data_IF_841768412384
#
_entry.id   IF_841768412384
#
_cell.length_a   1.000
_cell.length_b   1.000
_cell.length_c   1.000
_cell.angle_alpha   90.00
_cell.angle_beta   90.00
_cell.angle_gamma   90.00
#
_symmetry.space_group_name_H-M   'P 1'
#
loop_
_entity.id
_entity.type
_entity.pdbx_description
1 polymer ?
#
# COMPACT_ATOMS: atom_id res chain seq x y z
N UNK A 1 3.06 18.05 -11.42
CA UNK A 1 4.13 17.25 -10.25
C UNK A 1 4.01 16.17 -10.20
N UNK A 2 4.92 14.93 -10.47
CA UNK A 2 5.05 13.47 -9.84
C UNK A 2 5.11 13.65 -8.25
N UNK A 3 4.28 13.33 -7.58
CA UNK A 3 4.93 13.26 -6.27
C UNK A 3 5.08 12.29 -5.66
N UNK A 4 6.15 12.12 -5.67
CA UNK A 4 6.98 11.01 -4.92
C UNK A 4 6.37 10.29 -3.35
N UNK A 5 5.98 9.33 -3.44
CA UNK A 5 5.07 9.06 -2.45
C UNK A 5 6.28 8.33 -1.69
N UNK A 6 6.69 9.10 -0.39
CA UNK A 6 7.77 8.55 0.28
C UNK A 6 7.01 6.98 1.01
N UNK A 7 7.60 5.82 1.37
CA UNK A 7 7.19 4.86 2.38
C UNK A 7 6.27 4.77 3.71
N UNK A 8 6.80 6.37 4.24
CA UNK A 8 5.36 6.67 5.09
C UNK A 8 4.80 7.25 4.67
N UNK A 9 3.96 7.25 3.86
CA UNK A 9 2.92 7.96 3.10
C UNK A 9 1.84 6.73 2.60
N UNK A 10 2.78 5.74 2.23
CA UNK A 10 1.85 4.68 1.81
C UNK A 10 1.54 3.82 2.65
N UNK A 11 2.51 3.51 3.96
CA UNK A 11 2.28 2.72 5.15
C UNK A 11 1.13 3.20 5.63
N UNK A 12 1.14 5.00 5.85
CA UNK A 12 -0.34 5.74 6.44
C UNK A 12 -1.18 5.04 5.76
N UNK A 13 -1.49 5.57 4.78
CA UNK A 13 -2.48 5.12 3.31
C UNK A 13 -2.88 3.15 4.27
N UNK A 14 -1.92 2.42 4.27
CA UNK A 14 -2.48 1.21 3.97
C UNK A 14 -3.10 0.80 5.92
N UNK A 15 -2.98 2.07 6.80
CA UNK A 15 -2.70 1.78 8.01
C UNK A 15 -4.58 2.33 8.08
N UNK A 16 -4.55 3.57 7.33
CA UNK A 16 -6.29 4.06 7.23
C UNK A 16 -7.11 3.27 6.53
N UNK A 17 -6.79 2.79 5.97
CA UNK A 17 -7.69 1.40 4.76
C UNK A 17 -7.63 -0.40 6.13
N UNK A 18 -7.27 -0.21 7.62
CA UNK A 18 -7.10 -1.13 8.16
C UNK A 18 -6.82 -2.40 8.29
N UNK A 19 -5.42 -2.35 6.93
CA UNK A 19 -5.12 -3.42 6.37
C UNK A 19 -5.83 -3.98 5.66
N UNK A 20 -6.67 -4.07 5.07
CA UNK A 20 -7.80 -4.10 4.01
C UNK A 20 -7.74 -4.51 2.94
N UNK A 21 -6.49 -5.63 2.16
CA UNK A 21 -6.21 -6.42 1.38
C UNK A 21 -7.11 -5.32 -0.41
N UNK A 22 -8.28 -5.63 -0.42
CA UNK A 22 -8.82 -5.42 -1.20
C UNK A 22 -9.09 -3.76 -1.33
N UNK A 23 -8.99 -2.77 -0.31
CA UNK A 23 -9.11 -1.63 -0.48
C UNK A 23 -7.99 -1.17 -1.16
N UNK A 24 -6.63 -1.44 -0.16
CA UNK A 24 -5.58 -0.99 -0.56
C UNK A 24 -4.86 -1.19 -1.89
N UNK A 25 -5.04 -2.35 -2.43
CA UNK A 25 -5.44 -3.09 -3.94
C UNK A 25 -5.85 -2.16 -4.91
N UNK A 26 -6.93 -1.39 -4.63
CA UNK A 26 -7.57 -0.75 -5.81
C UNK A 26 -7.63 0.39 -5.23
N UNK A 27 -6.98 0.94 -4.09
CA UNK A 27 -6.60 2.44 -3.96
C UNK A 27 -4.85 2.42 -4.86
N UNK A 28 -4.08 1.78 -4.77
CA UNK A 28 -2.92 1.27 -5.32
C UNK A 28 -2.98 1.50 -7.24
N UNK A 29 -4.49 0.99 -7.22
CA UNK A 29 -4.49 0.52 -9.16
C UNK A 29 -4.69 2.08 -9.25
N UNK A 30 -5.70 3.03 -8.69
CA UNK A 30 -6.16 4.50 -8.63
C UNK A 30 -5.23 5.51 -8.75
N UNK A 31 -4.35 5.25 -7.47
CA UNK A 31 -3.10 6.68 -7.31
C UNK A 31 -1.62 6.72 -8.47
N UNK A 32 -1.71 5.18 -9.04
CA UNK A 32 -0.40 5.32 -9.80
C UNK A 32 -0.76 4.31 -10.40
N UNK A 33 -1.48 3.42 -11.33
CA UNK A 33 -1.59 2.63 -12.14
C UNK A 33 -1.03 1.13 -11.94
N UNK A 34 -0.70 0.79 -10.74
CA UNK A 34 -0.16 -0.46 -10.84
C UNK A 34 -1.14 -1.77 -11.14
N UNK A 35 -0.37 -2.32 -11.55
CA UNK A 35 -1.53 -3.73 -11.91
C UNK A 35 -1.58 -5.12 -10.87
N UNK A 36 -2.12 -5.46 -10.62
CA UNK A 36 -2.65 -6.52 -9.95
C UNK A 36 -1.03 -7.30 -8.85
N UNK A 37 -0.26 -7.56 -9.45
CA UNK A 37 1.19 -8.22 -9.14
C UNK A 37 1.81 -7.12 -7.78
N UNK A 38 2.19 -6.18 -8.70
CA UNK A 38 2.57 -5.17 -8.08
C UNK A 38 1.87 -4.21 -6.76
N UNK A 39 0.60 -4.40 -6.83
CA UNK A 39 -0.25 -3.62 -6.08
C UNK A 39 -0.42 -4.94 -4.57
N UNK A 40 -0.23 -5.83 -5.10
CA UNK A 40 -0.43 -7.15 -3.94
C UNK A 40 0.77 -7.54 -3.81
N UNK A 41 1.97 -7.55 -4.12
CA UNK A 41 3.32 -7.10 -3.83
C UNK A 41 3.94 -6.59 -2.64
N UNK A 42 3.54 -5.57 -3.05
CA UNK A 42 3.41 -4.05 -1.62
C UNK A 42 2.54 -4.05 -0.17
N UNK A 43 1.09 -4.54 -1.04
CA UNK A 43 0.75 -5.37 -0.01
C UNK A 43 0.90 -5.50 1.68
N UNK A 44 1.79 -6.67 0.38
CA UNK A 44 2.22 -7.81 1.59
C UNK A 44 3.29 -7.45 2.09
N UNK A 45 4.56 -6.72 1.55
CA UNK A 45 5.58 -5.83 2.39
C UNK A 45 5.43 -5.54 3.11
N UNK A 46 4.03 -4.53 3.40
CA UNK A 46 3.45 -3.70 4.45
C UNK A 46 3.11 -4.41 5.45
N UNK A 47 2.25 -5.35 5.40
CA UNK A 47 1.23 -6.29 6.19
C UNK A 47 2.84 -6.88 6.98
N UNK A 48 3.95 -7.63 6.39
CA UNK A 48 5.01 -8.52 6.82
C UNK A 48 6.04 -7.45 7.88
N UNK A 49 5.91 -6.16 7.50
CA UNK A 49 6.51 -5.10 8.42
C UNK A 49 5.88 -4.98 9.51
N UNK A 50 4.52 -4.84 9.53
CA UNK A 50 3.73 -4.57 10.57
C UNK A 50 3.08 -5.50 11.73
N UNK A 51 3.37 -6.95 10.72
CA UNK A 51 3.17 -8.20 11.92
C UNK A 51 4.44 -8.29 12.93
N UNK A 52 5.61 -8.08 11.87
CA UNK A 52 6.78 -7.59 12.61
C UNK A 52 7.24 -6.82 13.75
N UNK A 53 6.90 -5.07 13.29
CA UNK A 53 7.40 -4.50 13.94
C UNK A 53 6.33 -3.05 14.49
N UNK A 54 4.92 -3.47 14.16
CA UNK A 54 3.40 -2.66 14.68
C UNK A 54 2.20 -3.20 15.49
#
# INVERSE_FOLDING_TARGET
MKTQAFASVVLGQFLVLKKNKGLFVEWMKDICAANSKQASDCYQCLYDWCDEFL
#
